data_IF_603500260674
#
_entry.id   IF_603500260674
#
_cell.length_a   1.000
_cell.length_b   1.000
_cell.length_c   1.000
_cell.angle_alpha   90.00
_cell.angle_beta   90.00
_cell.angle_gamma   90.00
#
_symmetry.space_group_name_H-M   'P 1'
#
loop_
_entity.id
_entity.type
_entity.pdbx_description
1 polymer ?
#
# COMPACT_ATOMS: atom_id res chain seq x y z
N UNK A 1 -38.28 44.45 44.85
CA UNK A 1 -39.56 44.50 44.58
C UNK A 1 -39.08 43.06 43.77
N UNK A 2 -39.96 41.67 44.49
CA UNK A 2 -40.34 40.78 43.36
C UNK A 2 -39.31 40.08 42.65
N UNK A 3 -38.76 38.95 43.44
CA UNK A 3 -39.00 37.39 43.93
C UNK A 3 -39.01 36.45 43.18
N UNK A 4 -38.62 35.32 42.98
CA UNK A 4 -39.12 33.55 42.49
C UNK A 4 -39.41 33.42 40.85
N UNK A 5 -39.38 32.24 40.69
CA UNK A 5 -39.25 30.85 41.07
C UNK A 5 -38.44 29.91 39.95
N UNK A 6 -37.72 28.68 40.22
CA UNK A 6 -37.40 27.79 39.49
C UNK A 6 -39.08 26.92 39.08
N UNK A 7 -38.83 25.95 37.96
CA UNK A 7 -39.08 24.90 38.20
C UNK A 7 -38.97 23.77 36.88
N UNK A 8 -38.45 22.62 36.94
CA UNK A 8 -37.89 21.64 36.60
C UNK A 8 -39.01 20.81 36.53
N UNK A 9 -38.96 20.30 35.03
CA UNK A 9 -40.36 18.92 34.75
C UNK A 9 -39.14 17.86 34.76
N UNK A 10 -39.20 17.04 35.20
CA UNK A 10 -38.89 15.39 35.18
C UNK A 10 -39.98 14.89 34.90
N UNK A 11 -40.39 13.77 33.99
CA UNK A 11 -41.50 12.49 33.32
C UNK A 11 -41.69 11.64 34.00
N UNK A 12 -41.96 11.03 34.96
CA UNK A 12 -42.15 9.28 34.75
C UNK A 12 -43.55 8.61 34.58
N UNK A 13 -43.44 8.00 33.54
CA UNK A 13 -44.59 6.95 33.53
C UNK A 13 -44.65 6.21 34.44
N UNK A 14 -45.41 5.52 34.76
CA UNK A 14 -46.00 4.70 35.59
C UNK A 14 -47.06 3.58 34.98
N UNK A 15 -46.93 2.44 34.53
CA UNK A 15 -47.73 1.25 34.42
C UNK A 15 -48.02 0.32 35.25
N UNK A 16 -48.81 0.35 35.85
CA UNK A 16 -49.56 -0.94 36.83
C UNK A 16 -49.85 -2.34 36.24
N UNK A 17 -49.20 -3.50 36.36
CA UNK A 17 -50.31 -4.46 36.63
C UNK A 17 -51.16 -5.34 35.98
N UNK A 18 -50.26 -6.63 36.09
CA UNK A 18 -51.01 -7.97 36.48
C UNK A 18 -50.20 -9.28 36.40
N UNK A 19 -50.14 -10.13 37.59
CA UNK A 19 -50.39 -11.28 37.93
C UNK A 19 -49.85 -12.25 37.06
N UNK A 20 -49.36 -13.50 37.36
CA UNK A 20 -49.23 -14.43 38.30
C UNK A 20 -48.12 -15.33 37.90
N UNK A 21 -47.42 -16.62 38.82
CA UNK A 21 -47.06 -17.57 39.13
C UNK A 21 -46.49 -18.24 38.02
N UNK A 22 -44.95 -18.83 38.20
CA UNK A 22 -44.47 -20.04 39.53
C UNK A 22 -43.09 -20.22 39.46
N UNK A 23 -42.52 -20.75 40.35
CA UNK A 23 -41.28 -21.49 40.82
C UNK A 23 -39.92 -21.20 39.93
N UNK A 24 -38.65 -20.97 40.54
CA UNK A 24 -37.72 -21.75 41.22
C UNK A 24 -36.97 -22.35 40.49
N UNK A 25 -35.62 -22.16 40.01
CA UNK A 25 -34.39 -21.79 40.72
C UNK A 25 -33.19 -23.05 40.25
N UNK A 26 -32.14 -23.00 40.52
CA UNK A 26 -30.68 -23.87 40.68
C UNK A 26 -29.94 -23.91 38.94
N UNK A 27 -29.03 -22.74 38.49
CA UNK A 27 -27.52 -23.74 39.34
C UNK A 27 -27.20 -24.90 39.31
N UNK A 28 -25.93 -25.31 38.48
CA UNK A 28 -24.45 -24.93 38.90
C UNK A 28 -24.02 -25.50 37.42
N UNK A 29 -22.51 -24.98 37.72
CA UNK A 29 -21.35 -25.00 36.70
C UNK A 29 -20.41 -26.21 37.72
N UNK A 30 -19.95 -27.11 36.72
CA UNK A 30 -18.37 -28.05 36.85
C UNK A 30 -17.79 -28.01 35.58
N UNK A 31 -16.36 -28.00 36.11
CA UNK A 31 -15.07 -28.24 35.18
C UNK A 31 -15.06 -29.39 34.84
N UNK A 32 -14.38 -29.30 33.43
CA UNK A 32 -13.04 -30.40 33.14
C UNK A 32 -13.14 -31.64 33.06
N UNK A 33 -12.20 -32.44 32.02
CA UNK A 33 -11.22 -32.50 30.83
C UNK A 33 -11.86 -33.68 29.92
N UNK A 34 -11.87 -33.87 28.58
CA UNK A 34 -11.55 -34.79 27.72
C UNK A 34 -10.19 -34.63 26.24
N UNK A 35 -9.47 -35.26 26.56
CA UNK A 35 -8.33 -35.24 25.23
C UNK A 35 -9.37 -36.35 24.12
N UNK A 36 -9.56 -36.13 23.23
CA UNK A 36 -9.05 -37.44 22.14
C UNK A 36 -9.59 -37.18 20.54
N UNK A 37 -8.34 -37.27 19.44
CA UNK A 37 -8.60 -37.74 18.26
C UNK A 37 -9.62 -37.23 17.28
N UNK A 38 -9.03 -36.94 16.13
CA UNK A 38 -9.50 -36.94 15.28
C UNK A 38 -9.51 -36.17 14.09
N UNK A 39 -8.32 -36.76 13.14
CA UNK A 39 -7.80 -36.48 11.98
C UNK A 39 -9.50 -36.44 10.93
N UNK A 40 -9.51 -35.20 9.85
CA UNK A 40 -10.09 -34.90 8.82
C UNK A 40 -9.78 -33.79 8.11
N UNK A 41 -8.83 -33.93 7.53
CA UNK A 41 -8.18 -32.53 6.12
C UNK A 41 -10.17 -32.17 5.95
N UNK A 42 -9.89 -30.51 6.33
CA UNK A 42 -10.25 -29.38 4.49
C UNK A 42 -9.14 -29.04 4.31
N UNK A 43 -8.79 -29.69 3.24
CA UNK A 43 -8.36 -29.26 2.00
C UNK A 43 -9.47 -28.15 1.45
N UNK A 44 -9.89 -26.99 1.54
CA UNK A 44 -10.40 -26.22 0.87
C UNK A 44 -9.60 -25.38 -0.07
N UNK A 45 -9.32 -25.53 -1.30
CA UNK A 45 -9.18 -25.16 -2.24
C UNK A 45 -10.29 -24.31 -2.90
N UNK A 46 -10.36 -23.05 -1.87
CA UNK A 46 -11.14 -21.79 -2.55
C UNK A 46 -10.55 -21.57 -4.39
N UNK A 47 -11.31 -21.81 -4.98
CA UNK A 47 -10.86 -21.23 -6.30
C UNK A 47 -11.56 -19.85 -6.00
N UNK A 48 -10.92 -18.83 -6.25
CA UNK A 48 -11.44 -17.46 -6.27
C UNK A 48 -11.82 -17.13 -7.48
N UNK A 49 -13.51 -17.23 -7.11
CA UNK A 49 -14.28 -16.82 -8.21
C UNK A 49 -13.60 -15.56 -8.61
N UNK A 50 -13.47 -15.13 -10.08
CA UNK A 50 -13.17 -14.51 -11.24
C UNK A 50 -13.71 -12.92 -11.16
N UNK A 51 -13.95 -12.16 -10.16
CA UNK A 51 -14.33 -11.00 -9.87
C UNK A 51 -13.47 -9.49 -9.67
N UNK A 52 -11.88 -9.80 -9.92
CA UNK A 52 -10.82 -9.34 -9.93
C UNK A 52 -10.35 -8.57 -10.76
N UNK A 53 -11.07 -8.96 -12.07
CA UNK A 53 -10.25 -7.96 -13.20
C UNK A 53 -11.12 -6.71 -13.88
N UNK A 54 -12.48 -6.94 -13.50
CA UNK A 54 -13.02 -5.74 -13.79
C UNK A 54 -13.00 -4.35 -13.43
N UNK A 55 -12.79 -3.28 -14.10
CA UNK A 55 -12.32 -2.47 -13.60
C UNK A 55 -13.59 -1.26 -12.90
N UNK A 56 -13.72 -0.84 -11.72
CA UNK A 56 -14.62 0.13 -11.06
C UNK A 56 -13.82 1.36 -11.22
N UNK A 57 -15.01 2.44 -11.83
CA UNK A 57 -14.78 3.88 -12.53
C UNK A 57 -15.36 4.80 -11.24
N UNK A 58 -14.19 5.62 -11.28
CA UNK A 58 -14.62 7.29 -10.14
C UNK A 58 -14.55 8.15 -11.34
N UNK A 59 -15.31 9.62 -10.42
CA UNK A 59 -15.07 10.67 -11.37
C UNK A 59 -14.68 11.54 -11.07
N UNK A 60 -14.02 12.39 -10.63
CA UNK A 60 -13.71 13.81 -10.02
C UNK A 60 -12.98 13.87 -8.74
N UNK A 61 -12.58 14.33 -7.81
CA UNK A 61 -12.33 14.74 -6.72
C UNK A 61 -13.32 13.72 -5.68
N UNK A 62 -12.26 12.82 -4.78
CA UNK A 62 -12.91 12.10 -3.46
C UNK A 62 -13.32 13.22 -2.31
N UNK A 63 -13.68 12.74 -1.32
CA UNK A 63 -13.78 13.77 -0.35
C UNK A 63 -13.03 13.43 0.48
N UNK A 64 -11.87 13.94 1.50
CA UNK A 64 -10.72 14.15 1.95
C UNK A 64 -11.67 13.55 3.29
N UNK A 65 -11.15 12.47 4.10
CA UNK A 65 -11.35 12.06 4.65
C UNK A 65 -10.19 11.96 5.94
N UNK A 66 -8.90 12.12 5.60
CA UNK A 66 -8.14 12.62 6.52
C UNK A 66 -6.93 13.64 5.94
N UNK A 67 -6.57 14.88 7.02
CA UNK A 67 -6.36 15.78 5.94
C UNK A 67 -4.93 15.52 6.05
N UNK A 68 -4.28 14.48 6.09
CA UNK A 68 -2.46 14.22 6.33
C UNK A 68 -2.07 12.89 6.66
N UNK A 69 -1.11 12.11 6.74
CA UNK A 69 -1.07 11.33 7.60
C UNK A 69 0.68 11.68 7.90
N UNK A 70 1.20 12.49 7.25
CA UNK A 70 2.35 12.81 7.90
C UNK A 70 2.70 14.50 8.40
N UNK A 71 2.80 15.23 9.08
CA UNK A 71 3.46 16.70 9.07
C UNK A 71 4.88 16.60 9.24
N UNK A 72 5.54 17.02 8.19
CA UNK A 72 6.62 17.75 7.82
C UNK A 72 6.68 18.83 7.49
N UNK A 73 7.45 19.39 7.65
CA UNK A 73 7.95 20.57 7.39
C UNK A 73 8.90 21.00 5.82
N UNK A 74 7.86 21.95 5.39
CA UNK A 74 8.10 21.70 3.08
C UNK A 74 7.35 20.65 2.52
N UNK A 75 6.98 19.59 3.51
CA UNK A 75 5.98 18.49 2.81
C UNK A 75 5.31 18.54 2.22
N UNK A 76 4.61 17.77 1.14
CA UNK A 76 3.50 18.11 0.39
C UNK A 76 2.75 17.35 1.15
N UNK A 77 1.02 17.80 1.41
CA UNK A 77 0.12 17.04 1.80
C UNK A 77 -0.17 15.83 1.43
N UNK A 78 -0.06 14.69 2.65
CA UNK A 78 -0.24 13.27 2.55
C UNK A 78 -1.60 12.99 2.80
N UNK A 79 -2.86 13.35 2.14
CA UNK A 79 -4.28 12.76 2.67
C UNK A 79 -4.51 12.16 2.18
N UNK A 80 -5.75 11.59 2.42
CA UNK A 80 -6.37 10.31 2.40
C UNK A 80 -7.50 10.99 1.74
N UNK A 81 -8.67 10.32 0.61
CA UNK A 81 -10.17 10.43 0.30
C UNK A 81 -10.46 9.33 -0.09
N UNK A 82 -11.60 9.90 0.24
CA UNK A 82 -12.94 8.99 -0.47
C UNK A 82 -13.56 9.54 -1.36
N UNK A 83 -14.27 8.40 -1.73
CA UNK A 83 -14.64 8.28 -3.46
C UNK A 83 -15.67 7.14 -3.80
N UNK A 84 -16.81 7.39 -4.28
CA UNK A 84 -17.76 6.29 -4.57
C UNK A 84 -17.94 5.81 -6.21
N UNK A 85 -17.93 4.58 -6.69
CA UNK A 85 -17.66 4.63 -7.81
C UNK A 85 -19.04 4.37 -8.38
N UNK A 86 -19.59 4.49 -10.07
CA UNK A 86 -20.77 4.66 -10.80
C UNK A 86 -21.57 2.95 -10.10
N UNK A 87 -20.67 1.52 -10.04
CA UNK A 87 -20.82 0.25 -9.28
C UNK A 87 -21.56 0.55 -7.85
N UNK A 88 -21.33 1.33 -7.46
CA UNK A 88 -21.80 1.84 -6.12
C UNK A 88 -20.56 0.98 -4.93
N UNK A 89 -19.64 0.83 -5.34
CA UNK A 89 -18.03 0.68 -4.24
C UNK A 89 -17.26 1.79 -3.75
N UNK A 90 -17.42 2.21 -2.52
CA UNK A 90 -16.33 2.97 -2.11
C UNK A 90 -14.88 2.74 -1.89
N UNK A 91 -14.09 3.68 -2.43
CA UNK A 91 -12.62 3.32 -2.98
C UNK A 91 -11.98 4.66 -2.02
N UNK A 92 -10.57 4.45 -0.75
CA UNK A 92 -9.80 4.79 -0.15
C UNK A 92 -9.04 5.61 -1.31
N UNK A 93 -8.38 6.64 -1.20
CA UNK A 93 -7.48 7.10 -2.60
C UNK A 93 -6.55 8.04 -1.98
N UNK A 94 -4.91 7.88 -1.81
CA UNK A 94 -4.28 7.24 -3.23
C UNK A 94 -4.26 5.74 -2.72
N UNK A 95 -4.17 5.58 -1.71
CA UNK A 95 -4.16 3.75 -1.14
C UNK A 95 -4.67 3.72 0.41
N UNK A 96 -5.42 2.25 0.53
CA UNK A 96 -5.81 2.11 1.95
C UNK A 96 -4.29 1.71 2.66
N UNK A 97 -4.17 2.49 3.23
CA UNK A 97 -2.26 2.54 3.62
C UNK A 97 -2.49 1.58 5.30
N UNK A 98 -2.30 0.81 5.34
CA UNK A 98 -1.77 -0.24 6.47
C UNK A 98 -0.98 0.38 7.47
N UNK A 99 -1.75 0.59 8.15
CA UNK A 99 -1.09 1.87 9.62
C UNK A 99 -0.46 0.77 11.02
N UNK A 100 -0.95 -0.31 10.49
CA UNK A 100 -0.17 -1.44 11.38
C UNK A 100 1.14 -1.38 11.36
N UNK A 101 1.59 -1.76 9.68
CA UNK A 101 2.95 -1.82 9.92
C UNK A 101 3.70 -0.55 10.54
N UNK A 102 5.23 -0.82 10.99
CA UNK A 102 6.10 -0.07 11.39
C UNK A 102 6.77 0.57 10.79
N UNK A 103 7.04 1.77 10.87
CA UNK A 103 7.89 2.63 9.97
C UNK A 103 9.39 2.16 9.24
N UNK A 104 9.88 2.16 8.47
CA UNK A 104 11.25 1.52 8.03
C UNK A 104 11.91 3.07 8.85
N UNK A 105 13.46 2.11 8.94
CA UNK A 105 14.50 2.98 9.35
C UNK A 105 14.88 3.53 8.06
N UNK A 106 15.20 5.20 8.65
CA UNK A 106 15.87 5.75 7.55
C UNK A 106 17.24 5.75 7.12
N UNK A 107 17.55 5.90 6.10
CA UNK A 107 18.96 5.97 5.35
C UNK A 107 19.27 7.57 5.19
N UNK A 108 18.33 8.40 4.83
CA UNK A 108 17.64 9.87 4.89
C UNK A 108 16.17 10.15 4.42
N UNK A 109 16.16 11.07 5.82
CA UNK A 109 14.87 11.60 6.00
C UNK A 109 14.54 13.10 6.53
N UNK A 110 14.31 13.90 5.37
CA UNK A 110 14.27 15.15 6.10
C UNK A 110 13.49 15.35 7.03
N UNK A 111 12.53 14.73 7.42
CA UNK A 111 11.11 14.99 7.88
C UNK A 111 11.48 14.67 9.53
N UNK A 112 12.60 13.79 9.85
CA UNK A 112 12.94 13.07 10.63
C UNK A 112 14.61 13.82 11.19
N UNK A 113 14.73 14.54 10.39
CA UNK A 113 16.32 15.58 10.49
C UNK A 113 17.60 14.18 10.34
N UNK A 114 17.42 12.91 9.57
CA UNK A 114 18.30 12.23 9.25
C UNK A 114 18.80 12.84 7.75
N UNK A 115 20.45 13.51 7.61
CA UNK A 115 21.09 13.75 6.62
C UNK A 115 21.86 13.06 6.12
N UNK A 116 21.98 11.52 5.71
CA UNK A 116 23.11 10.82 5.99
C UNK A 116 23.51 10.51 4.55
N UNK A 117 24.79 10.92 4.04
CA UNK A 117 25.19 11.31 2.62
C UNK A 117 26.11 9.97 2.05
N UNK A 118 26.05 8.78 3.19
CA UNK A 118 26.24 7.45 2.48
C UNK A 118 26.04 6.70 3.35
N UNK A 119 26.31 5.02 3.10
CA UNK A 119 26.29 4.19 3.88
C UNK A 119 26.93 3.76 4.80
N UNK A 120 28.36 4.73 5.11
CA UNK A 120 29.33 4.77 6.78
C UNK A 120 28.85 5.06 7.43
N UNK A 121 27.66 6.32 6.85
CA UNK A 121 27.01 6.96 8.14
C UNK A 121 26.15 6.21 8.90
N UNK A 122 25.48 5.22 8.35
CA UNK A 122 24.28 4.55 8.80
C UNK A 122 24.90 3.65 9.82
N UNK A 123 24.84 3.16 10.93
CA UNK A 123 24.72 2.79 12.05
C UNK A 123 23.93 1.14 11.57
N UNK A 124 24.36 0.37 10.88
CA UNK A 124 23.31 -0.87 10.70
C UNK A 124 22.83 -1.32 11.73
N UNK A 125 23.43 -1.90 12.83
CA UNK A 125 23.42 -2.66 14.21
C UNK A 125 22.03 -1.81 15.10
N UNK A 126 22.01 -0.28 14.67
CA UNK A 126 21.14 0.00 15.45
C UNK A 126 19.19 0.23 14.62
N UNK A 127 19.55 -0.55 13.21
CA UNK A 127 18.28 -1.02 12.15
C UNK A 127 17.48 -2.16 12.68
N UNK A 128 16.48 -2.32 13.57
CA UNK A 128 15.51 -3.20 14.11
C UNK A 128 15.70 -3.99 13.66
N UNK A 129 15.90 -5.34 13.52
CA UNK A 129 15.93 -6.81 12.85
C UNK A 129 14.00 -7.33 13.42
N UNK A 130 13.47 -7.49 11.92
CA UNK A 130 12.37 -8.40 11.83
C UNK A 130 12.58 -9.22 12.00
N UNK A 131 12.29 -10.60 12.74
CA UNK A 131 12.21 -12.01 12.41
C UNK A 131 11.05 -13.02 12.45
N UNK A 132 11.49 -12.97 10.84
CA UNK A 132 10.18 -13.86 10.28
C UNK A 132 10.70 -15.33 10.25
N UNK A 133 12.01 -15.70 10.27
CA UNK A 133 12.23 -17.14 10.50
C UNK A 133 13.36 -17.17 10.77
N UNK A 134 13.62 -17.79 12.52
CA UNK A 134 14.10 -17.38 13.11
C UNK A 134 15.63 -18.49 12.61
N UNK A 135 15.40 -19.46 11.84
CA UNK A 135 16.75 -20.35 11.07
C UNK A 135 16.65 -19.51 9.40
N UNK A 136 16.07 -18.51 9.06
CA UNK A 136 16.81 -17.56 8.39
C UNK A 136 17.80 -16.56 7.97
N UNK A 137 17.89 -16.86 7.16
CA UNK A 137 19.49 -15.78 6.67
C UNK A 137 18.95 -14.43 7.12
N UNK A 138 20.03 -13.31 7.48
CA UNK A 138 19.47 -12.27 8.08
C UNK A 138 19.65 -11.43 6.51
N UNK A 139 18.93 -10.39 5.99
CA UNK A 139 19.18 -9.05 4.94
C UNK A 139 18.67 -7.94 5.36
N UNK A 140 19.36 -7.42 4.42
CA UNK A 140 19.36 -5.77 4.37
C UNK A 140 18.92 -5.30 3.45
N UNK A 141 17.55 -4.38 3.15
CA UNK A 141 17.23 -4.13 2.17
C UNK A 141 17.64 -2.47 2.59
N UNK A 142 17.94 -2.06 1.18
CA UNK A 142 17.91 -0.47 0.51
C UNK A 142 16.88 -0.13 -0.47
N UNK A 143 15.93 0.56 0.25
CA UNK A 143 14.61 1.02 -0.67
C UNK A 143 14.78 2.37 -0.84
N UNK A 144 14.52 2.91 -2.31
CA UNK A 144 14.19 4.48 -2.53
C UNK A 144 12.29 4.37 -3.31
N UNK A 145 11.65 4.67 -3.17
CA UNK A 145 10.45 4.86 -3.40
C UNK A 145 9.98 6.61 -4.02
N UNK A 146 9.72 6.42 -5.21
CA UNK A 146 9.25 7.73 -5.76
C UNK A 146 7.30 7.48 -6.22
N UNK A 147 6.33 7.02 -4.61
CA UNK A 147 6.60 8.07 -2.83
C UNK A 147 6.64 6.63 -2.19
N UNK A 148 5.63 5.94 -2.17
CA UNK A 148 5.78 5.17 -0.65
C UNK A 148 5.83 3.41 -1.26
N UNK A 149 5.84 3.25 -0.01
CA UNK A 149 6.11 1.70 0.09
C UNK A 149 5.34 0.70 1.15
N UNK A 150 4.69 -0.55 1.07
CA UNK A 150 4.82 -0.99 1.75
C UNK A 150 5.40 -2.42 1.37
N UNK A 151 6.42 -3.18 2.70
CA UNK A 151 6.94 -4.38 2.48
C UNK A 151 6.32 -5.50 3.15
N UNK A 152 6.23 -6.85 2.49
CA UNK A 152 6.09 -8.01 3.19
C UNK A 152 6.92 -9.18 2.79
N UNK A 153 7.69 -9.75 3.42
CA UNK A 153 8.54 -11.22 3.45
C UNK A 153 7.94 -12.15 3.76
N UNK A 154 8.08 -13.07 3.06
CA UNK A 154 7.21 -14.60 3.59
C UNK A 154 5.62 -14.26 4.13
N UNK A 155 5.02 -13.79 3.18
CA UNK A 155 3.55 -13.00 3.82
C UNK A 155 3.32 -12.86 5.13
N UNK A 156 4.60 -11.94 5.82
CA UNK A 156 5.08 -10.95 6.98
C UNK A 156 5.12 -9.67 6.67
N UNK A 157 4.40 -9.08 7.35
CA UNK A 157 4.35 -7.56 7.58
C UNK A 157 6.06 -7.31 7.84
N UNK A 158 6.62 -6.40 7.01
CA UNK A 158 7.96 -5.96 7.85
C UNK A 158 8.01 -4.74 7.92
N UNK A 159 7.75 -3.49 7.15
CA UNK A 159 7.87 -2.15 7.07
C UNK A 159 6.90 -1.22 6.13
N UNK A 160 7.11 -0.11 6.01
CA UNK A 160 6.25 0.68 5.33
C UNK A 160 7.01 2.36 5.28
N UNK A 161 6.99 2.78 4.41
CA UNK A 161 8.05 4.27 4.27
C UNK A 161 7.51 4.96 5.20
N UNK A 162 8.25 5.71 5.80
CA UNK A 162 7.84 6.83 6.94
C UNK A 162 7.33 7.84 6.35
N UNK A 163 7.87 8.36 4.99
CA UNK A 163 7.23 9.67 4.23
C UNK A 163 6.09 9.12 3.14
N UNK A 164 5.00 9.01 2.71
CA UNK A 164 3.99 8.86 2.12
C UNK A 164 4.22 9.28 1.07
N UNK A 165 4.70 10.83 0.70
CA UNK A 165 4.36 11.88 -0.47
C UNK A 165 6.28 12.42 -0.81
N UNK A 166 6.16 13.52 0.28
CA UNK A 166 7.77 14.60 0.25
C UNK A 166 7.74 15.17 1.54
N UNK A 167 8.77 15.19 1.87
CA UNK A 167 10.25 15.51 1.01
C UNK A 167 10.96 13.89 0.52
N UNK A 168 11.54 13.69 -0.54
CA UNK A 168 11.96 12.39 -0.83
C UNK A 168 12.75 11.68 0.67
N UNK A 169 12.99 10.72 0.92
CA UNK A 169 13.52 9.96 1.86
C UNK A 169 14.33 8.46 0.63
N UNK A 170 15.04 7.59 1.48
CA UNK A 170 15.88 6.49 1.72
C UNK A 170 15.40 5.50 3.07
N UNK A 171 15.40 4.56 2.53
CA UNK A 171 14.88 3.99 4.00
C UNK A 171 15.46 2.65 3.80
N UNK A 172 15.93 2.67 5.18
CA UNK A 172 16.99 0.71 5.44
C UNK A 172 16.54 -0.31 6.19
N UNK A 173 15.76 -1.79 5.76
CA UNK A 173 15.11 -2.61 6.30
C UNK A 173 16.10 -3.56 6.79
N UNK A 174 16.06 -4.37 7.75
CA UNK A 174 16.77 -5.57 8.28
C UNK A 174 15.38 -6.52 8.75
N UNK A 175 15.79 -7.97 7.95
CA UNK A 175 14.83 -9.12 8.92
C UNK A 175 15.68 -10.40 8.54
N UNK A 176 14.73 -11.11 9.09
CA UNK A 176 15.45 -12.83 8.92
C UNK A 176 14.41 -13.48 8.30
N UNK A 177 14.98 -13.87 7.11
CA UNK A 177 13.55 -14.83 6.34
C UNK A 177 14.19 -16.41 6.01
N UNK A 178 13.67 -17.12 5.70
CA UNK A 178 13.99 -18.22 5.21
C UNK A 178 13.62 -18.67 3.90
N UNK A 179 14.65 -19.20 2.73
CA UNK A 179 14.01 -19.53 1.32
C UNK A 179 13.74 -20.92 1.08
N UNK A 180 12.66 -21.08 0.24
CA UNK A 180 12.49 -19.53 -1.18
C UNK A 180 11.82 -18.17 -0.49
N UNK A 181 12.12 -17.47 -0.20
CA UNK A 181 12.14 -15.98 -0.14
C UNK A 181 11.01 -15.16 -1.02
N UNK A 182 9.76 -14.94 -0.62
CA UNK A 182 9.18 -14.66 -1.38
C UNK A 182 8.97 -12.45 -0.77
N UNK A 183 8.98 -11.66 -1.79
CA UNK A 183 8.99 -10.42 -1.72
C UNK A 183 7.78 -9.90 -2.10
N UNK A 184 7.00 -9.45 -1.28
CA UNK A 184 5.73 -8.51 -1.96
C UNK A 184 5.73 -7.22 -1.33
N UNK A 185 5.75 -6.64 -2.17
CA UNK A 185 5.55 -5.13 -1.98
C UNK A 185 4.43 -4.21 -2.85
N UNK A 186 3.45 -3.73 -1.74
CA UNK A 186 2.48 -1.97 -2.26
C UNK A 186 3.42 -1.01 -2.66
N UNK A 187 2.75 -0.04 -3.46
CA UNK A 187 3.77 1.02 -4.05
C UNK A 187 2.91 1.88 -4.82
N UNK A 188 3.46 3.49 -4.02
CA UNK A 188 1.96 4.17 -4.48
C UNK A 188 2.54 5.69 -4.72
N UNK A 189 2.78 6.05 -5.95
CA UNK A 189 2.62 7.35 -6.48
C UNK A 189 1.26 8.15 -6.02
N UNK A 190 1.56 8.99 -4.97
CA UNK A 190 1.29 9.78 -4.05
C UNK A 190 0.11 11.07 -4.33
N UNK A 191 -0.91 11.55 -4.62
CA UNK A 191 -1.47 12.19 -5.08
C UNK A 191 -1.96 13.61 -4.12
N UNK A 192 -1.97 15.05 -4.77
CA UNK A 192 -2.33 15.73 -3.55
C UNK A 192 -4.14 15.95 -4.41
N UNK A 193 -4.50 16.03 -5.60
CA UNK A 193 -5.57 15.89 -6.11
C UNK A 193 -6.25 14.65 -5.88
N UNK A 194 -7.29 14.26 -4.71
CA UNK A 194 -7.57 12.86 -4.20
C UNK A 194 -9.19 12.65 -5.35
N UNK A 195 -7.90 11.21 -6.03
CA UNK A 195 -9.11 10.57 -6.74
C UNK A 195 -8.97 10.97 -8.20
N UNK A 196 -7.83 11.37 -8.53
CA UNK A 196 -7.26 11.92 -9.80
C UNK A 196 -5.86 11.40 -10.64
N UNK A 197 -5.21 10.72 -9.48
CA UNK A 197 -3.87 11.06 -9.66
C UNK A 197 -2.88 12.25 -10.49
N UNK A 198 -3.18 13.11 -9.52
CA UNK A 198 -2.39 14.24 -10.27
C UNK A 198 -2.18 15.17 -8.72
N UNK A 199 -1.28 16.23 -9.45
CA UNK A 199 -0.17 16.55 -8.28
C UNK A 199 -0.01 18.20 -8.92
N UNK A 200 -0.21 19.11 -8.06
CA UNK A 200 0.43 21.11 -8.74
C UNK A 200 2.22 20.60 -8.90
N UNK A 201 2.26 20.63 -10.16
CA UNK A 201 3.67 20.41 -10.19
C UNK A 201 4.13 21.41 -11.68
N UNK A 202 5.15 22.05 -12.30
CA UNK A 202 5.53 21.98 -13.29
C UNK A 202 4.83 23.13 -14.11
N UNK A 203 4.46 24.11 -13.00
CA UNK A 203 2.59 24.94 -13.54
C UNK A 203 1.49 24.40 -14.20
N UNK A 204 1.52 23.24 -13.64
CA UNK A 204 0.07 22.77 -14.20
C UNK A 204 -0.59 21.75 -12.71
N UNK A 205 -2.00 22.42 -12.53
CA UNK A 205 -2.11 21.94 -11.18
C UNK A 205 -2.93 20.61 -11.09
N UNK A 206 -2.84 19.78 -12.26
CA UNK A 206 -3.11 18.69 -12.34
C UNK A 206 -2.10 17.91 -13.46
N UNK A 207 -1.08 17.53 -13.12
CA UNK A 207 0.23 16.82 -13.41
C UNK A 207 -0.05 15.51 -12.43
N UNK A 208 0.14 14.33 -13.94
CA UNK A 208 0.08 13.07 -12.92
C UNK A 208 1.91 13.29 -12.60
N UNK A 209 1.97 12.25 -11.20
CA UNK A 209 2.90 12.32 -10.69
C UNK A 209 3.99 11.52 -11.91
N UNK A 210 5.46 11.16 -11.48
CA UNK A 210 6.53 10.34 -11.67
C UNK A 210 6.59 9.09 -10.78
N UNK A 211 6.36 8.02 -10.70
CA UNK A 211 6.48 7.40 -10.06
C UNK A 211 7.79 6.21 -10.02
N UNK A 212 8.11 5.24 -9.03
CA UNK A 212 9.02 4.27 -9.34
C UNK A 212 9.73 3.67 -7.75
N UNK A 213 10.18 2.62 -7.95
CA UNK A 213 10.80 2.01 -6.82
C UNK A 213 12.02 0.78 -7.51
N UNK A 214 13.13 1.45 -6.80
CA UNK A 214 14.56 0.65 -6.63
C UNK A 214 14.75 0.00 -5.24
N UNK A 215 14.85 -1.02 -5.07
CA UNK A 215 15.43 -1.67 -3.94
C UNK A 215 16.67 -2.70 -4.59
N UNK A 216 17.60 -2.76 -3.51
CA UNK A 216 18.98 -3.72 -3.66
C UNK A 216 18.96 -4.49 -2.46
N UNK A 217 19.00 -6.21 -1.88
CA UNK A 217 19.09 -6.48 -1.26
C UNK A 217 20.54 -6.99 -0.74
N UNK A 218 20.49 -7.79 0.49
CA UNK A 218 22.08 -7.87 0.56
C UNK A 218 22.42 -9.55 0.28
N UNK A 219 21.11 -9.70 -0.17
CA UNK A 219 21.47 -11.44 -0.75
C UNK A 219 21.76 -11.32 -2.04
N UNK A 220 21.70 -10.22 -2.90
CA UNK A 220 22.07 -10.32 -4.42
C UNK A 220 20.73 -10.13 -5.01
N UNK A 221 19.56 -10.16 -4.39
CA UNK A 221 18.62 -9.84 -5.01
C UNK A 221 18.09 -8.28 -5.38
N UNK A 222 17.85 -7.78 -6.46
CA UNK A 222 17.24 -6.24 -6.86
C UNK A 222 16.26 -6.25 -7.81
N UNK A 223 15.45 -5.21 -7.45
CA UNK A 223 14.47 -4.75 -8.64
C UNK A 223 15.09 -4.69 -10.32
N UNK A 224 14.46 -5.44 -10.61
CA UNK A 224 14.54 -5.38 -12.48
C UNK A 224 13.44 -6.20 -13.18
N UNK A 225 13.61 -6.57 -14.30
CA UNK A 225 11.89 -6.80 -14.95
C UNK A 225 12.22 -8.43 -14.35
N UNK A 226 12.57 -9.07 -13.84
CA UNK A 226 12.01 -10.65 -13.32
C UNK A 226 11.01 -10.72 -12.25
N UNK A 227 10.69 -9.35 -11.44
CA UNK A 227 9.80 -8.61 -10.76
C UNK A 227 8.27 -9.17 -11.39
N UNK A 228 7.08 -9.45 -11.03
CA UNK A 228 5.92 -9.59 -11.24
C UNK A 228 5.14 -7.94 -10.94
N UNK A 229 4.46 -7.24 -11.77
CA UNK A 229 3.84 -6.13 -11.51
C UNK A 229 2.25 -5.85 -11.53
N UNK A 230 1.61 -5.55 -11.13
CA UNK A 230 0.07 -5.26 -11.14
C UNK A 230 -0.71 -3.76 -10.51
N UNK A 231 -1.46 -3.21 -11.50
CA UNK A 231 -1.50 -2.09 -11.38
C UNK A 231 -3.35 -2.48 -10.67
N UNK A 232 -3.42 -1.56 -9.61
CA UNK A 232 -4.79 -1.57 -8.39
C UNK A 232 -5.81 0.15 -8.43
N UNK A 233 -4.90 0.83 -9.07
CA UNK A 233 -5.53 2.25 -9.03
C UNK A 233 -4.70 3.32 -10.54
N UNK A 234 -5.50 3.22 -11.00
CA UNK A 234 -5.41 4.11 -12.67
C UNK A 234 -5.41 5.45 -12.94
N UNK A 235 -5.05 6.36 -12.81
CA UNK A 235 -5.39 7.95 -13.37
C UNK A 235 -4.25 8.89 -13.29
N UNK A 236 -4.50 9.77 -14.02
CA UNK A 236 -5.71 10.30 -14.65
C UNK A 236 -6.44 9.64 -15.92
N UNK A 237 -7.53 9.26 -15.83
CA UNK A 237 -7.99 9.06 -17.28
C UNK A 237 -8.99 10.12 -17.89
N UNK A 238 -8.65 10.54 -19.32
CA UNK A 238 -10.32 11.59 -19.67
C UNK A 238 -11.22 10.89 -20.28
N UNK A 239 -10.59 9.72 -20.80
CA UNK A 239 -12.41 8.92 -20.42
C UNK A 239 -12.11 7.18 -20.27
N UNK A 240 -13.06 6.49 -19.57
CA UNK A 240 -13.14 5.01 -19.31
C UNK A 240 -12.56 4.09 -20.35
N UNK A 241 -12.27 4.58 -21.34
CA UNK A 241 -11.81 3.70 -23.19
C UNK A 241 -10.29 3.61 -23.23
N UNK A 242 -9.96 5.10 -22.34
CA UNK A 242 -8.34 4.78 -22.43
C UNK A 242 -7.68 3.50 -21.58
N UNK A 243 -8.74 2.93 -20.29
CA UNK A 243 -8.18 1.79 -19.91
C UNK A 243 -8.16 0.78 -20.89
N UNK A 244 -7.45 -0.30 -21.73
CA UNK A 244 -7.10 -1.48 -22.10
C UNK A 244 -7.12 -2.32 -21.51
N UNK A 245 -7.96 -3.36 -21.00
CA UNK A 245 -7.48 -4.94 -20.37
C UNK A 245 -7.58 -6.31 -21.58
N UNK A 246 -6.35 -6.55 -21.27
CA UNK A 246 -6.30 -7.76 -22.34
C UNK A 246 -5.27 -9.33 -21.66
N UNK A 247 -5.79 -10.42 -22.17
CA UNK A 247 -4.67 -11.49 -21.87
C UNK A 247 -3.62 -11.48 -22.61
N UNK A 248 -2.18 -10.91 -22.58
CA UNK A 248 -1.47 -11.70 -23.48
C UNK A 248 -0.45 -12.68 -22.81
N UNK A 249 -0.32 -13.50 -23.73
CA UNK A 249 0.68 -14.48 -23.23
C UNK A 249 0.01 -15.37 -21.70
N UNK A 250 -1.15 -15.54 -21.56
CA UNK A 250 -1.45 -15.95 -20.40
C UNK A 250 -1.47 -14.86 -19.16
N UNK A 251 -1.02 -13.67 -19.64
CA UNK A 251 -0.78 -12.49 -18.42
C UNK A 251 -2.27 -11.40 -18.59
N UNK A 252 -2.76 -10.96 -17.77
CA UNK A 252 -3.44 -9.76 -17.77
C UNK A 252 -3.09 -8.27 -17.47
N UNK A 253 -2.89 -8.18 -18.44
CA UNK A 253 -2.56 -6.13 -18.77
C UNK A 253 -3.19 -5.77 -19.11
N UNK A 254 -3.24 -4.73 -17.78
CA UNK A 254 -3.94 -3.46 -17.80
C UNK A 254 -3.47 -1.86 -18.26
N UNK A 255 -3.62 -1.57 -19.70
CA UNK A 255 -2.09 -0.55 -20.10
C UNK A 255 -3.32 0.46 -20.09
N UNK A 256 -2.87 1.72 -20.90
CA UNK A 256 -3.77 3.07 -20.90
C UNK A 256 -2.99 3.33 -22.54
N UNK A 257 -2.71 2.74 -23.45
CA UNK A 257 -2.16 3.13 -24.38
C UNK A 257 -2.31 4.13 -25.50
N UNK A 258 -3.69 4.98 -25.04
CA UNK A 258 -4.70 5.99 -26.07
C UNK A 258 -4.48 7.42 -25.00
N UNK A 259 -3.87 7.35 -23.70
CA UNK A 259 -4.37 8.32 -22.32
C UNK A 259 -3.22 9.16 -22.88
N UNK A 260 -3.21 10.71 -22.54
CA UNK A 260 -2.03 11.36 -21.98
C UNK A 260 -1.41 11.43 -21.02
N UNK A 261 -0.58 11.46 -20.95
CA UNK A 261 0.84 11.86 -19.81
C UNK A 261 0.20 13.92 -19.49
N UNK A 262 -0.64 14.21 -20.00
CA UNK A 262 -1.40 15.64 -19.78
C UNK A 262 -2.64 15.86 -20.12
N UNK A 263 -3.53 14.88 -19.26
CA UNK A 263 -4.89 14.90 -19.64
C UNK A 263 -5.71 15.90 -19.38
N UNK A 264 -6.78 16.56 -20.30
CA UNK A 264 -7.22 18.01 -20.23
C UNK A 264 -8.27 17.33 -19.53
N UNK A 265 -8.72 16.97 -18.86
CA UNK A 265 -9.97 16.19 -17.90
C UNK A 265 -10.46 17.09 -16.43
N UNK A 266 -8.94 17.74 -16.23
CA UNK A 266 -9.06 18.35 -14.94
C UNK A 266 -9.32 18.18 -13.98
N UNK A 267 -10.25 18.51 -12.89
CA UNK A 267 -11.07 17.97 -11.75
C UNK A 267 -12.29 16.92 -12.62
N UNK A 268 -12.78 16.37 -13.69
CA UNK A 268 -13.15 16.16 -14.17
C UNK A 268 -12.48 14.65 -14.75
N UNK A 269 -11.70 14.03 -14.63
CA UNK A 269 -10.98 13.08 -15.28
C UNK A 269 -10.95 11.76 -14.28
N UNK A 270 -11.44 10.50 -15.15
CA UNK A 270 -11.59 9.11 -14.48
C UNK A 270 -10.45 8.89 -13.63
N UNK A 271 -11.40 7.88 -13.09
CA UNK A 271 -9.96 6.87 -12.15
C UNK A 271 -10.82 5.24 -12.03
N UNK A 272 -9.92 4.51 -12.81
CA UNK A 272 -9.77 3.04 -12.88
C UNK A 272 -9.07 2.05 -11.46
N UNK A 273 -10.52 1.52 -10.79
CA UNK A 273 -9.95 0.94 -9.38
C UNK A 273 -10.14 -0.76 -9.85
N UNK A 274 -8.97 -1.36 -8.89
CA UNK A 274 -9.26 -2.94 -9.24
C UNK A 274 -8.83 -3.19 -7.59
N UNK A 275 -10.14 -4.37 -7.47
CA UNK A 275 -10.11 -4.98 -6.10
C UNK A 275 -8.57 -5.35 -5.68
N UNK A 276 -7.54 -4.77 -4.27
CA UNK A 276 -6.83 -5.45 -4.45
C UNK A 276 -6.89 -7.34 -3.61
N UNK A 277 -6.27 -8.45 -4.12
CA UNK A 277 -6.98 -9.56 -3.66
C UNK A 277 -6.49 -9.64 -2.39
N UNK A 278 -7.31 -10.53 -1.57
CA UNK A 278 -6.81 -11.04 -0.50
C UNK A 278 -5.50 -11.70 -0.37
N UNK A 279 -4.98 -11.81 0.97
CA UNK A 279 -3.53 -12.60 1.09
C UNK A 279 -2.71 -12.53 -0.18
N UNK A 280 -2.93 -11.10 -1.15
CA UNK A 280 -1.87 -11.09 -2.19
C UNK A 280 -0.29 -11.29 -2.36
N UNK A 281 -0.16 -11.07 -0.87
CA UNK A 281 1.20 -10.71 0.03
C UNK A 281 1.88 -12.28 0.28
N UNK A 282 1.02 -13.19 0.59
CA UNK A 282 1.37 -14.36 0.96
C UNK A 282 2.05 -15.68 0.14
N UNK A 283 2.51 -16.21 0.52
CA UNK A 283 3.82 -17.07 0.00
C UNK A 283 2.70 -18.09 -1.51
N UNK A 284 1.94 -17.95 -0.81
CA UNK A 284 1.20 -19.13 -1.93
C UNK A 284 0.40 -18.60 -2.63
N UNK A 285 0.66 -17.17 -2.98
CA UNK A 285 -0.66 -16.44 -3.62
C UNK A 285 -0.24 -16.31 -5.16
N UNK A 286 -1.40 -16.93 -6.14
CA UNK A 286 -1.08 -17.00 -7.32
C UNK A 286 -0.55 -15.83 -8.33
N UNK A 287 0.42 -15.57 -8.31
CA UNK A 287 0.66 -14.44 -9.50
C UNK A 287 1.08 -15.03 -10.75
N UNK A 288 0.59 -15.73 -10.71
CA UNK A 288 0.79 -16.28 -12.59
C UNK A 288 0.57 -15.60 -13.44
N UNK A 289 -0.81 -15.26 -13.37
CA UNK A 289 -1.46 -13.79 -14.25
C UNK A 289 -0.66 -13.09 -14.21
N UNK A 290 0.18 -12.41 -13.90
CA UNK A 290 0.50 -11.03 -13.26
C UNK A 290 1.57 -10.81 -14.29
N UNK A 291 1.16 -9.58 -15.16
CA UNK A 291 2.68 -9.39 -16.22
C UNK A 291 4.03 -8.99 -15.51
N UNK A 292 5.75 -9.11 -15.92
CA UNK A 292 6.55 -8.77 -15.21
C UNK A 292 6.60 -6.92 -15.13
N UNK A 293 7.45 -6.86 -14.26
CA UNK A 293 7.86 -5.20 -14.08
C UNK A 293 8.46 -4.70 -15.39
N UNK A 294 7.95 -3.49 -15.37
CA UNK A 294 8.78 -2.63 -17.06
C UNK A 294 9.74 -1.97 -15.82
N UNK A 295 11.27 -2.06 -16.56
CA UNK A 295 12.86 -1.05 -15.77
C UNK A 295 11.94 0.59 -16.76
N UNK A 296 12.87 0.98 -15.43
CA UNK A 296 12.41 2.14 -15.95
C UNK A 296 14.17 3.33 -15.73
N UNK A 297 14.99 4.15 -16.76
CA UNK A 297 15.99 4.60 -16.22
C UNK A 297 15.87 5.94 -15.01
N UNK A 298 17.04 6.66 -14.36
CA UNK A 298 16.77 7.50 -13.47
C UNK A 298 16.11 9.07 -13.99
N UNK A 299 16.13 9.73 -15.04
CA UNK A 299 15.78 10.45 -15.82
C UNK A 299 14.51 10.01 -15.76
N UNK A 300 13.63 8.88 -16.28
CA UNK A 300 12.12 9.02 -16.19
C UNK A 300 11.90 9.02 -14.86
N UNK A 301 11.89 8.81 -13.93
CA UNK A 301 11.78 8.83 -11.99
C UNK A 301 11.87 10.33 -12.24
N UNK A 302 13.10 11.53 -12.55
CA UNK A 302 13.52 12.19 -12.12
C UNK A 302 14.10 12.55 -11.36
N UNK A 303 14.66 11.47 -10.80
CA UNK A 303 15.79 10.66 -9.24
C UNK A 303 17.08 12.08 -9.46
N UNK A 304 17.86 11.87 -10.81
CA UNK A 304 19.12 12.43 -10.68
C UNK A 304 19.85 14.04 -9.79
N UNK A 305 18.76 14.91 -9.29
CA UNK A 305 19.13 15.85 -8.50
C UNK A 305 18.60 15.71 -6.72
N UNK A 306 18.09 14.15 -6.56
CA UNK A 306 17.67 14.28 -5.34
C UNK A 306 18.78 13.06 -4.39
N UNK A 307 19.09 14.32 -3.11
CA UNK A 307 20.03 13.53 -1.86
C UNK A 307 19.90 12.19 -1.64
N UNK A 308 18.45 12.24 -1.43
CA UNK A 308 18.22 10.62 -0.63
C UNK A 308 17.97 9.29 -1.52
N UNK A 309 18.05 9.94 -2.93
CA UNK A 309 18.64 8.66 -4.27
C UNK A 309 19.93 8.98 -4.59
N UNK A 310 20.80 9.68 -4.85
CA UNK A 310 22.20 10.20 -5.43
C UNK A 310 23.50 9.63 -4.56
N UNK A 311 23.28 10.03 -3.17
CA UNK A 311 23.96 9.97 -1.96
C UNK A 311 23.96 8.16 -1.82
N UNK A 312 23.10 7.44 -2.30
CA UNK A 312 23.20 5.93 -1.94
C UNK A 312 22.86 5.18 -3.85
N UNK A 313 23.68 5.67 -4.20
CA UNK A 313 23.95 5.71 -5.86
C UNK A 313 24.48 4.52 -5.87
N UNK A 314 25.25 3.82 -5.07
CA UNK A 314 26.10 2.71 -5.23
C UNK A 314 25.38 1.67 -5.00
N UNK A 315 24.65 1.95 -3.63
CA UNK A 315 23.04 0.92 -3.42
C UNK A 315 22.47 0.46 -4.61
N UNK A 316 21.66 1.49 -5.16
CA UNK A 316 20.66 1.47 -5.99
C UNK A 316 20.67 1.07 -7.29
N UNK A 317 22.00 1.56 -7.96
CA UNK A 317 22.52 1.09 -9.28
C UNK A 317 23.10 -0.10 -9.34
N UNK A 318 22.73 -1.00 -8.27
CA UNK A 318 22.15 -2.30 -8.47
C UNK A 318 21.20 -3.35 -9.13
N UNK A 319 20.25 -2.58 -8.73
CA UNK A 319 18.76 -2.70 -9.40
C UNK A 319 18.71 -1.58 -10.86
N UNK A 320 17.47 -1.45 -10.69
CA UNK A 320 16.56 -0.68 -11.73
C UNK A 320 15.50 -0.58 -10.99
N UNK A 321 15.28 1.11 -11.27
CA UNK A 321 13.73 1.55 -11.27
C UNK A 321 12.52 0.50 -11.83
N UNK A 322 11.40 0.26 -11.06
CA UNK A 322 10.82 -0.93 -11.79
C UNK A 322 9.10 -0.22 -11.29
N UNK A 323 8.71 -0.50 -12.52
CA UNK A 323 7.01 0.09 -12.11
C UNK A 323 5.66 -1.08 -13.31
N UNK A 324 5.10 -1.01 -13.31
CA UNK A 324 4.03 -1.55 -14.23
C UNK A 324 4.24 -0.89 -15.39
N UNK A 325 3.45 -0.75 -16.45
CA UNK A 325 4.04 -0.15 -18.16
C UNK A 325 3.20 1.32 -18.51
N UNK A 326 2.85 1.39 -17.42
CA UNK A 326 2.81 3.16 -17.40
C UNK A 326 3.41 3.44 -15.98
N UNK A 327 4.77 4.38 -15.91
CA UNK A 327 5.06 5.36 -14.67
C UNK A 327 4.23 6.39 -14.54
N UNK A 328 3.38 7.08 -15.02
CA UNK A 328 2.89 8.55 -14.96
C UNK A 328 1.10 7.80 -14.48
N UNK A 329 0.71 6.88 -14.45
CA UNK A 329 -0.67 7.04 -14.55
C UNK A 329 -1.42 5.44 -13.54
N UNK A 330 -0.14 4.91 -13.76
CA UNK A 330 -0.76 3.81 -12.37
C UNK A 330 -0.20 4.03 -11.29
N UNK A 331 -0.99 4.63 -10.30
CA UNK A 331 -0.38 5.05 -8.99
C UNK A 331 -0.89 4.53 -7.60
N UNK A 332 -1.38 2.82 -8.04
CA UNK A 332 -1.17 1.78 -7.11
C UNK A 332 -0.73 0.94 -7.48
N UNK A 333 0.38 0.31 -7.57
CA UNK A 333 0.58 -1.45 -7.88
C UNK A 333 1.12 -2.24 -7.08
N UNK A 334 1.11 -3.23 -7.50
CA UNK A 334 1.34 -4.83 -6.41
C UNK A 334 2.90 -5.33 -7.17
N UNK A 335 3.87 -5.51 -6.89
CA UNK A 335 5.36 -6.13 -6.69
C UNK A 335 5.14 -7.23 -6.24
N UNK A 336 5.55 -8.73 -7.09
CA UNK A 336 6.17 -9.93 -6.24
C UNK A 336 7.26 -10.55 -6.50
N UNK A 337 7.99 -10.94 -5.93
CA UNK A 337 9.68 -12.08 -6.87
C UNK A 337 9.46 -12.88 -5.74
N UNK A 338 9.73 -14.57 -5.84
CA UNK A 338 9.91 -15.19 -5.46
C UNK A 338 11.22 -15.69 -5.73
N UNK A 339 12.11 -16.02 -4.81
CA UNK A 339 13.88 -15.90 -5.06
C UNK A 339 14.20 -17.01 -3.90
N UNK A 340 14.68 -18.31 -4.93
CA UNK A 340 15.05 -19.88 -4.35
C UNK A 340 16.30 -19.64 -3.94
N UNK A 341 17.09 -19.06 -3.52
CA UNK A 341 18.32 -18.84 -3.04
C UNK A 341 18.79 -17.46 -2.74
N UNK A 342 20.24 -17.11 -2.55
CA UNK A 342 21.15 -16.04 -2.54
C UNK A 342 21.78 -16.33 -3.93
N UNK A 343 22.00 -14.79 -4.64
CA UNK A 343 22.28 -14.56 -5.90
C UNK A 343 23.26 -13.82 -5.69
N UNK A 344 24.73 -14.94 -5.64
CA UNK A 344 25.70 -15.29 -5.55
C UNK A 344 26.59 -13.43 -5.92
#
# INVERSE_FOLDING_TARGET
>A
MKTLFYALIMAILVITGCSSKEEAAKSDSSTEPIQSTGDSTVDSTIAATTASDQPSFTQGLAKTINPGLLQCKGGRVSALGEIKSDDGKTWIVPSDVNTKLVDASDLSNGCNNVNSRSIEDVNLDKVPLTVIDADGVEITAYIFADNYFELFVNGKAVAKDPVPFTPFNASVVRFKAKYPITYAIKVVDWEENLGLGTEDNKGNNYHPGDAGIVISFSDGTVTDASWKAQNYYIAPLASKSDLVIETKAGKVVRSTPNASNEPKCEAQCYAAHFAIPENWFAVKFDDSTWPSATTYEERNVGVDNKSEYTNFASEFRKGKFIWTNNLNLDNEILLRRTVEQASK
#
